data_IF_388538961796
#
_entry.id   IF_388538961796
#
_cell.length_a   1.000
_cell.length_b   1.000
_cell.length_c   1.000
_cell.angle_alpha   90.00
_cell.angle_beta   90.00
_cell.angle_gamma   90.00
#
_symmetry.space_group_name_H-M   'P 1'
#
loop_
_entity.id
_entity.type
_entity.pdbx_description
1 polymer ?
#
# COMPACT_ATOMS: atom_id res chain seq x y z
N UNK A 1 5.53 -5.39 -1.48
CA UNK A 1 6.67 -5.27 -2.74
C UNK A 1 7.27 -4.48 -2.19
N UNK A 2 7.10 -2.89 -3.00
CA UNK A 2 8.07 -1.95 -2.42
C UNK A 2 8.70 -1.91 -0.72
N UNK A 3 8.09 -1.75 -0.11
CA UNK A 3 8.19 -1.82 1.50
C UNK A 3 9.58 -2.91 1.76
N UNK A 4 8.81 -4.41 1.42
CA UNK A 4 9.67 -5.51 1.60
C UNK A 4 10.98 -5.09 0.97
N UNK A 5 11.18 -4.72 -0.52
CA UNK A 5 12.20 -4.46 -1.29
C UNK A 5 13.26 -3.49 -0.41
N UNK A 6 12.99 -2.27 -0.15
CA UNK A 6 13.19 -1.11 0.90
C UNK A 6 13.73 -1.85 1.92
N UNK A 7 13.05 -2.83 2.80
CA UNK A 7 13.62 -3.32 3.73
C UNK A 7 15.00 -4.20 4.26
N UNK A 8 15.21 -5.04 2.82
CA UNK A 8 15.86 -6.06 2.32
C UNK A 8 16.76 -5.55 1.84
N UNK A 9 17.19 -4.23 1.35
CA UNK A 9 18.09 -3.43 0.41
C UNK A 9 18.74 -2.91 1.59
N UNK A 10 18.11 -1.98 2.86
CA UNK A 10 18.73 -1.43 3.99
C UNK A 10 19.12 -3.04 5.10
N UNK A 11 19.33 -4.36 4.89
CA UNK A 11 19.66 -4.97 5.66
C UNK A 11 20.66 -6.10 4.44
N UNK A 12 20.93 -5.64 3.70
CA UNK A 12 22.01 -6.21 2.72
C UNK A 12 21.92 -7.78 2.35
N UNK A 13 20.05 -8.15 1.92
CA UNK A 13 19.42 -9.33 2.30
C UNK A 13 18.75 -9.49 0.71
N UNK A 14 18.64 -8.07 -0.09
CA UNK A 14 18.10 -7.91 -0.68
C UNK A 14 18.70 -8.78 -2.95
N UNK A 15 19.79 -9.69 -2.77
CA UNK A 15 20.18 -9.91 -3.42
C UNK A 15 20.20 -11.83 -3.18
N UNK A 16 20.34 -11.71 -1.87
CA UNK A 16 19.41 -13.44 -1.74
C UNK A 16 18.28 -13.71 -1.26
N UNK A 17 17.65 -12.77 -1.26
CA UNK A 17 16.20 -13.15 -1.32
C UNK A 17 15.09 -12.05 -2.18
N UNK A 18 15.20 -12.95 -3.45
CA UNK A 18 15.05 -11.83 -4.67
C UNK A 18 13.12 -12.14 -4.55
N UNK A 19 12.64 -11.02 -5.82
CA UNK A 19 11.45 -11.43 -5.81
C UNK A 19 10.71 -12.28 -6.64
N UNK A 20 9.25 -12.83 -6.78
CA UNK A 20 9.03 -13.81 -6.51
C UNK A 20 8.57 -13.82 -8.35
N UNK A 21 8.94 -14.31 -9.31
CA UNK A 21 8.41 -13.69 -10.75
C UNK A 21 6.82 -14.16 -10.80
N UNK A 22 6.00 -15.15 -10.52
CA UNK A 22 5.07 -15.86 -10.38
C UNK A 22 3.76 -15.20 -9.66
N UNK A 23 3.15 -14.33 -9.92
CA UNK A 23 2.16 -13.33 -9.60
C UNK A 23 1.03 -14.36 -9.40
N UNK A 24 0.45 -14.06 -8.06
CA UNK A 24 -0.88 -15.13 -7.44
C UNK A 24 -0.54 -16.90 -7.04
N UNK A 25 0.74 -16.92 -7.51
CA UNK A 25 1.23 -18.15 -6.57
C UNK A 25 1.30 -18.26 -4.97
N UNK A 26 0.87 -19.00 -4.21
CA UNK A 26 1.10 -19.42 -2.79
C UNK A 26 2.44 -19.85 -2.58
N UNK A 27 3.34 -18.98 -2.44
CA UNK A 27 4.48 -19.87 -2.01
C UNK A 27 5.31 -18.65 -1.02
N UNK A 28 5.74 -19.54 0.46
CA UNK A 28 6.65 -19.00 1.29
C UNK A 28 8.01 -18.23 0.80
N UNK A 29 8.71 -17.52 1.94
CA UNK A 29 10.25 -17.58 1.50
C UNK A 29 11.13 -18.61 2.46
N UNK A 30 11.47 -19.38 2.27
CA UNK A 30 11.74 -19.98 2.97
C UNK A 30 13.39 -20.07 3.28
N UNK A 31 14.06 -20.10 4.09
CA UNK A 31 15.25 -19.88 5.08
C UNK A 31 16.65 -20.80 4.01
N UNK A 32 17.60 -20.44 4.14
CA UNK A 32 18.78 -21.06 3.67
C UNK A 32 19.40 -22.09 4.38
N UNK A 33 20.28 -23.39 4.55
CA UNK A 33 20.91 -23.79 5.47
C UNK A 33 21.74 -22.80 6.06
N UNK A 34 22.88 -22.61 5.14
CA UNK A 34 24.18 -22.14 5.70
C UNK A 34 24.78 -20.56 5.84
N UNK A 35 23.31 -20.14 5.21
CA UNK A 35 23.25 -18.59 4.53
C UNK A 35 22.47 -17.89 6.42
N UNK A 36 22.41 -16.55 5.68
CA UNK A 36 21.33 -15.65 6.53
C UNK A 36 20.03 -16.06 6.25
N UNK A 37 19.47 -16.23 7.73
CA UNK A 37 17.46 -16.65 7.22
C UNK A 37 17.05 -16.02 6.75
N UNK A 38 15.47 -16.03 6.41
CA UNK A 38 15.19 -15.27 5.82
C UNK A 38 14.35 -14.00 6.79
N UNK A 39 14.37 -12.49 6.27
CA UNK A 39 13.77 -11.69 7.50
C UNK A 39 12.36 -12.37 7.69
N UNK A 40 11.81 -12.40 8.82
CA UNK A 40 10.79 -12.70 9.69
C UNK A 40 9.90 -11.60 10.04
N UNK A 41 8.62 -11.34 9.35
CA UNK A 41 7.98 -10.31 9.82
C UNK A 41 6.33 -10.45 10.09
N UNK A 42 5.86 -10.28 11.23
CA UNK A 42 4.23 -10.34 11.40
C UNK A 42 3.71 -9.24 10.43
N UNK A 43 2.33 -9.63 10.02
CA UNK A 43 0.96 -8.03 9.98
C UNK A 43 0.57 -7.53 11.07
N UNK A 44 -0.09 -6.77 11.01
CA UNK A 44 -0.83 -5.82 11.83
C UNK A 44 -1.41 -5.48 11.00
N UNK A 45 -3.21 -5.86 10.89
CA UNK A 45 -4.27 -5.46 10.49
C UNK A 45 -4.81 -4.20 11.21
N UNK A 46 -4.57 -3.68 12.00
CA UNK A 46 -5.10 -2.91 13.21
C UNK A 46 -6.69 -3.50 13.31
N UNK A 47 -7.49 -2.10 12.98
CA UNK A 47 -9.01 -2.07 12.94
C UNK A 47 -9.89 -2.78 12.07
N UNK A 48 -8.70 -3.31 11.00
CA UNK A 48 -9.50 -3.90 9.99
C UNK A 48 -10.47 -4.87 10.03
N UNK A 49 -11.58 -4.88 9.37
CA UNK A 49 -11.54 -6.56 9.25
C UNK A 49 -11.78 -7.72 8.42
N UNK A 50 -10.99 -9.05 9.33
CA UNK A 50 -10.54 -10.08 8.49
C UNK A 50 -11.45 -11.18 7.38
N UNK A 51 -11.70 -10.20 6.00
CA UNK A 51 -12.64 -10.39 5.43
C UNK A 51 -11.98 -11.80 4.32
N UNK A 52 -12.66 -12.03 3.41
CA UNK A 52 -11.61 -13.04 2.25
C UNK A 52 -11.79 -11.61 1.28
N UNK A 53 -10.38 -11.69 0.29
CA UNK A 53 -10.13 -10.43 -0.27
C UNK A 53 -10.10 -9.15 -0.02
N UNK A 54 -9.42 -9.11 1.24
CA UNK A 54 -9.34 -7.96 2.42
C UNK A 54 -7.80 -7.43 1.36
N UNK A 55 -7.77 -6.10 1.20
CA UNK A 55 -6.68 -5.15 0.55
C UNK A 55 -5.39 -5.38 1.26
N UNK A 56 -5.66 -5.52 2.51
CA UNK A 56 -4.84 -5.76 4.07
C UNK A 56 -3.89 -7.43 3.72
N UNK A 57 -4.63 -8.43 3.23
CA UNK A 57 -4.07 -9.35 2.62
C UNK A 57 -3.62 -9.50 1.35
N UNK A 58 -3.93 -8.71 0.54
CA UNK A 58 -3.15 -8.52 -1.26
C UNK A 58 -2.05 -7.54 -0.88
N UNK A 59 -1.68 -6.98 0.06
CA UNK A 59 -0.30 -5.99 0.39
C UNK A 59 0.40 -6.84 1.27
N UNK A 60 -0.10 -8.19 2.33
CA UNK A 60 0.79 -8.33 3.19
C UNK A 60 1.33 -9.83 1.61
N UNK A 61 0.68 -10.36 0.81
CA UNK A 61 1.12 -11.01 -0.12
C UNK A 61 2.36 -10.50 -0.97
N UNK A 62 2.22 -8.86 -1.35
CA UNK A 62 2.73 -8.51 -2.01
C UNK A 62 4.41 -8.11 -1.23
N UNK A 63 4.25 -8.14 -0.30
CA UNK A 63 5.37 -8.22 0.94
C UNK A 63 5.84 -9.37 0.66
N UNK A 64 5.39 -10.66 1.39
CA UNK A 64 5.87 -11.95 0.67
C UNK A 64 6.42 -12.09 0.00
N UNK A 65 5.88 -11.85 -1.83
CA UNK A 65 6.50 -11.74 -3.09
C UNK A 65 8.05 -11.10 -2.89
N UNK A 66 8.17 -9.85 -2.18
CA UNK A 66 9.31 -9.21 -2.08
C UNK A 66 10.80 -9.83 -1.81
N UNK A 67 10.42 -11.12 -0.92
CA UNK A 67 11.54 -12.04 -0.74
C UNK A 67 11.25 -11.79 1.45
N UNK A 68 10.25 -11.39 1.73
CA UNK A 68 10.22 -11.49 3.02
C UNK A 68 9.70 -12.51 3.51
N UNK A 69 10.07 -13.20 4.36
CA UNK A 69 9.24 -14.39 5.45
C UNK A 69 7.76 -13.88 6.21
N UNK A 70 6.47 -13.87 5.93
CA UNK A 70 5.72 -13.69 6.40
C UNK A 70 4.64 -15.01 6.59
N UNK A 71 4.59 -15.78 8.00
CA UNK A 71 4.01 -16.76 8.43
C UNK A 71 2.54 -16.34 7.78
N UNK A 72 1.43 -17.03 6.82
CA UNK A 72 0.24 -16.62 6.70
C UNK A 72 -0.28 -17.79 5.96
N UNK A 73 -2.06 -18.03 5.78
CA UNK A 73 -2.23 -19.21 4.77
C UNK A 73 -2.96 -18.53 3.67
N UNK A 74 -3.36 -19.32 2.82
CA UNK A 74 -4.39 -19.13 1.54
C UNK A 74 -5.76 -18.48 1.65
N UNK A 75 -6.36 -19.13 2.92
CA UNK A 75 -7.46 -18.80 3.04
C UNK A 75 -8.29 -17.43 3.00
N UNK A 76 -7.31 -16.63 3.25
CA UNK A 76 -8.03 -15.07 3.15
C UNK A 76 -7.98 -14.59 1.75
N UNK A 77 -7.17 -15.03 0.61
CA UNK A 77 -7.09 -14.54 -0.81
C UNK A 77 -8.45 -14.99 -1.64
N UNK A 78 -8.49 -14.03 -2.54
CA UNK A 78 -9.75 -14.58 -3.58
C UNK A 78 -8.83 -15.56 -4.32
N UNK A 79 -10.23 -16.85 -4.74
CA UNK A 79 -9.57 -17.50 -5.35
C UNK A 79 -9.42 -18.78 -4.51
N UNK A 80 -9.37 -19.00 -3.23
CA UNK A 80 -9.69 -19.78 -2.32
C UNK A 80 -10.51 -20.44 -2.22
N UNK A 81 -10.73 -21.93 -2.40
CA UNK A 81 -12.15 -22.99 -2.43
C UNK A 81 -12.04 -23.36 -0.94
N UNK A 82 -10.85 -23.96 -0.42
CA UNK A 82 -10.88 -24.53 0.89
C UNK A 82 -9.96 -25.19 0.85
N UNK A 83 -9.40 -25.77 -0.25
CA UNK A 83 -8.71 -26.60 -0.67
C UNK A 83 -6.78 -26.23 -1.53
N UNK A 84 -7.74 -25.46 -2.53
CA UNK A 84 -6.47 -25.01 -3.47
C UNK A 84 -6.97 -23.40 -3.50
N UNK A 85 -5.33 -22.80 -4.12
CA UNK A 85 -5.84 -21.65 -4.02
C UNK A 85 -5.45 -21.65 -5.77
N UNK A 86 -6.41 -20.73 -6.15
CA UNK A 86 -6.41 -20.52 -8.16
C UNK A 86 -5.69 -19.54 -8.36
N UNK A 87 -4.51 -19.49 -8.52
CA UNK A 87 -4.04 -18.14 -8.81
C UNK A 87 -3.77 -17.65 -9.88
N UNK A 88 -4.40 -17.88 -10.73
CA UNK A 88 -5.36 -17.14 -11.90
C UNK A 88 -6.80 -15.78 -11.34
N UNK A 89 -6.91 -16.25 -10.60
CA UNK A 89 -8.15 -15.65 -9.91
C UNK A 89 -7.29 -14.30 -8.91
N UNK A 90 -6.39 -14.67 -8.30
CA UNK A 90 -5.63 -13.99 -7.40
C UNK A 90 -4.72 -13.00 -8.27
N UNK A 91 -4.10 -13.88 -9.43
CA UNK A 91 -3.32 -12.95 -10.43
C UNK A 91 -4.31 -11.69 -11.04
N UNK A 92 -5.47 -12.17 -11.19
CA UNK A 92 -6.34 -11.34 -12.15
C UNK A 92 -7.18 -9.94 -10.98
N UNK A 93 -7.09 -10.29 -10.11
CA UNK A 93 -7.28 -9.82 -8.73
C UNK A 93 -6.74 -8.51 -8.46
N UNK A 94 -4.82 -8.85 -8.58
CA UNK A 94 -3.95 -7.76 -8.48
C UNK A 94 -3.55 -7.02 -9.75
N UNK A 95 -3.63 -7.63 -11.05
CA UNK A 95 -3.85 -6.86 -11.86
C UNK A 95 -5.04 -5.70 -12.67
N UNK A 96 -6.02 -6.20 -11.64
CA UNK A 96 -7.59 -5.16 -11.62
C UNK A 96 -8.05 -5.22 -13.06
N UNK A 97 -8.25 -6.79 -13.23
CA UNK A 97 -9.24 -7.01 -14.59
C UNK A 97 -10.32 -7.02 -14.32
N UNK A 98 -11.12 -6.66 -13.30
CA UNK A 98 -12.44 -7.20 -13.07
C UNK A 98 -12.99 -5.27 -13.30
N UNK A 99 -11.79 -4.31 -12.32
CA UNK A 99 -12.07 -2.87 -13.34
C UNK A 99 -11.70 -2.63 -14.55
N UNK A 100 -10.60 -3.21 -14.74
CA UNK A 100 -10.67 -2.76 -16.81
C UNK A 100 -12.03 -3.11 -17.64
N UNK A 101 -12.48 -4.66 -16.77
CA UNK A 101 -13.60 -5.26 -17.49
C UNK A 101 -14.94 -3.94 -17.29
N UNK A 102 -14.97 -3.74 -15.84
CA UNK A 102 -16.32 -2.37 -15.60
C UNK A 102 -15.74 -1.15 -16.32
N UNK A 103 -14.50 -0.68 -16.95
CA UNK A 103 -14.12 0.58 -17.37
C UNK A 103 -14.70 -0.11 -18.70
N UNK A 104 -14.26 -1.08 -19.08
CA UNK A 104 -15.30 -1.02 -20.83
C UNK A 104 -17.01 -1.25 -20.79
N UNK A 105 -17.18 -2.01 -20.10
CA UNK A 105 -18.64 -1.46 -19.71
C UNK A 105 -19.25 -0.55 -19.65
N UNK A 106 -18.80 0.34 -18.89
CA UNK A 106 -18.83 1.55 -19.04
C UNK A 106 -18.90 2.78 -19.45
N UNK A 107 -17.75 2.09 -20.12
CA UNK A 107 -17.88 2.93 -21.75
C UNK A 107 -18.22 2.98 -22.96
N UNK A 108 -18.66 1.73 -22.80
CA UNK A 108 -19.98 1.02 -24.16
C UNK A 108 -21.61 1.57 -23.38
N UNK A 109 -21.58 1.38 -22.74
CA UNK A 109 -23.00 1.31 -22.05
C UNK A 109 -23.39 3.53 -21.53
N UNK A 110 -22.65 3.48 -21.08
CA UNK A 110 -22.87 4.93 -20.19
C UNK A 110 -21.69 5.92 -19.87
N UNK A 111 -21.24 6.59 -21.29
CA UNK A 111 -20.15 7.54 -21.59
C UNK A 111 -20.01 8.42 -20.31
N UNK A 112 -21.16 9.14 -20.00
CA UNK A 112 -21.39 10.33 -18.76
C UNK A 112 -20.93 9.86 -17.61
N UNK A 113 -21.40 8.67 -17.28
CA UNK A 113 -20.99 7.51 -16.05
C UNK A 113 -19.01 7.41 -15.97
N UNK A 114 -18.84 7.12 -16.69
CA UNK A 114 -17.73 6.59 -17.57
C UNK A 114 -17.17 7.79 -17.41
N UNK A 115 -16.97 9.21 -17.64
CA UNK A 115 -16.30 10.12 -17.37
C UNK A 115 -16.38 10.71 -16.14
N UNK A 116 -17.57 10.47 -15.28
CA UNK A 116 -17.35 10.90 -13.62
C UNK A 116 -16.90 9.87 -13.40
N UNK A 117 -16.56 8.71 -13.12
CA UNK A 117 -15.87 7.48 -12.28
C UNK A 117 -14.63 7.48 -12.76
N UNK A 118 -14.14 8.03 -13.55
CA UNK A 118 -12.43 7.55 -14.35
C UNK A 118 -12.31 8.80 -15.23
N UNK A 119 -12.94 10.24 -15.05
CA UNK A 119 -11.96 11.17 -15.50
C UNK A 119 -10.59 11.07 -15.07
N UNK A 120 -10.14 10.65 -14.27
CA UNK A 120 -8.44 11.11 -13.95
C UNK A 120 -7.83 9.90 -14.93
N UNK A 121 -8.81 8.87 -15.33
CA UNK A 121 -8.08 8.02 -16.31
C UNK A 121 -7.94 8.32 -17.73
N UNK A 122 -9.27 9.02 -18.25
CA UNK A 122 -9.22 10.20 -19.81
C UNK A 122 -8.48 11.08 -19.28
N UNK A 123 -8.16 12.15 -18.23
CA UNK A 123 -7.31 13.04 -18.61
C UNK A 123 -5.94 12.81 -18.67
N UNK A 124 -5.37 11.02 -18.51
CA UNK A 124 -3.98 10.24 -18.59
C UNK A 124 -3.76 9.93 -19.70
N UNK A 125 -5.18 9.57 -20.20
CA UNK A 125 -4.88 8.84 -21.47
C UNK A 125 -4.98 7.64 -21.17
N UNK A 126 -5.64 7.19 -19.96
CA UNK A 126 -4.73 5.69 -19.69
C UNK A 126 -6.06 4.35 -19.75
N UNK A 127 -5.91 4.02 -21.38
CA UNK A 127 -7.31 2.68 -21.51
C UNK A 127 -7.54 1.59 -20.53
N UNK A 128 -8.25 0.73 -20.36
CA UNK A 128 -8.52 -0.30 -19.68
C UNK A 128 -7.42 -1.32 -20.14
N UNK A 129 -7.06 -1.38 -21.22
CA UNK A 129 -5.74 -3.00 -21.44
C UNK A 129 -4.37 -2.48 -21.37
N UNK A 130 -4.73 -1.06 -21.01
CA UNK A 130 -2.44 -1.02 -20.64
C UNK A 130 -2.85 -1.08 -19.33
N UNK A 131 -3.58 -0.77 -18.14
CA UNK A 131 -3.35 -1.35 -16.86
C UNK A 131 -2.60 -2.29 -16.70
N UNK A 132 -2.78 -3.48 -16.97
CA UNK A 132 -1.83 -5.02 -16.57
C UNK A 132 -0.51 -4.72 -17.09
N UNK A 133 -0.26 -3.70 -18.52
CA UNK A 133 1.48 -3.51 -18.87
C UNK A 133 1.53 -2.56 -17.67
N UNK A 134 1.05 -1.43 -17.45
CA UNK A 134 2.01 -0.75 -16.32
C UNK A 134 2.00 -1.25 -15.21
N UNK A 135 1.49 -2.20 -14.43
CA UNK A 135 1.53 -3.13 -13.21
C UNK A 135 2.53 -3.87 -13.48
N UNK A 136 3.04 -4.72 -14.60
CA UNK A 136 3.90 -5.40 -14.41
C UNK A 136 5.23 -5.05 -14.73
N UNK A 137 4.93 -3.80 -14.96
CA UNK A 137 6.20 -2.92 -15.57
C UNK A 137 7.11 -1.92 -14.34
N UNK A 138 5.80 -1.51 -13.36
CA UNK A 138 6.05 -1.08 -12.19
C UNK A 138 6.67 -2.55 -11.18
N UNK A 139 5.99 -3.77 -11.21
CA UNK A 139 6.67 -4.70 -10.10
C UNK A 139 8.02 -5.17 -10.91
N UNK A 140 8.39 -4.99 -12.06
CA UNK A 140 9.93 -5.23 -12.31
C UNK A 140 10.29 -4.00 -11.91
N UNK A 141 10.29 -2.65 -11.94
CA UNK A 141 10.97 -1.64 -11.65
C UNK A 141 11.35 -1.68 -10.05
N UNK A 142 10.37 -1.97 -9.33
CA UNK A 142 10.26 -1.81 -7.75
C UNK A 142 11.22 -3.35 -7.76
N UNK A 143 11.76 -4.42 -8.07
CA UNK A 143 12.74 -5.58 -8.05
C UNK A 143 13.81 -5.18 -8.51
N UNK A 144 14.13 -4.32 -9.34
CA UNK A 144 15.38 -3.73 -9.79
C UNK A 144 15.90 -2.40 -9.03
N UNK A 145 14.99 -1.85 -8.56
CA UNK A 145 15.69 -0.24 -8.13
C UNK A 145 14.76 -0.11 -6.46
N UNK A 146 15.12 -1.61 -5.61
CA UNK A 146 14.28 -1.36 -4.02
C UNK A 146 15.09 -0.31 -3.34
N UNK A 147 16.04 0.80 -3.73
CA UNK A 147 16.07 2.12 -3.01
C UNK A 147 15.22 2.95 -3.07
N UNK A 148 15.47 3.72 -1.81
CA UNK A 148 14.53 4.81 -1.31
C UNK A 148 15.07 6.31 -2.19
N UNK A 149 14.78 6.61 -3.08
CA UNK A 149 14.61 8.02 -3.54
C UNK A 149 14.47 9.31 -2.53
N UNK A 150 15.73 9.52 -1.90
CA UNK A 150 15.36 10.87 -0.95
C UNK A 150 15.21 12.04 -1.68
N UNK A 151 13.80 13.14 -1.18
CA UNK A 151 13.52 14.27 -1.59
C UNK A 151 14.51 14.79 -0.55
N UNK A 152 14.69 16.13 -1.71
CA UNK A 152 15.24 17.61 -1.03
C UNK A 152 14.50 17.95 -0.17
N UNK A 153 14.93 17.88 1.08
CA UNK A 153 14.13 18.96 1.83
C UNK A 153 14.03 20.16 1.56
N UNK A 154 12.67 20.95 1.66
CA UNK A 154 12.33 22.53 1.49
C UNK A 154 12.43 23.28 2.66
N UNK A 155 13.29 24.27 2.70
CA UNK A 155 13.45 24.95 4.42
C UNK A 155 11.64 25.58 4.31
N UNK A 156 10.98 25.15 5.37
CA UNK A 156 9.83 25.56 5.88
C UNK A 156 9.78 26.48 7.34
N UNK A 157 10.05 27.86 6.60
CA UNK A 157 10.57 29.46 8.20
C UNK A 157 9.29 29.71 8.40
N UNK A 158 8.08 29.46 7.54
CA UNK A 158 6.26 29.82 8.06
C UNK A 158 5.72 28.46 8.84
N UNK A 159 5.56 29.54 9.78
CA UNK A 159 3.97 28.95 10.58
C UNK A 159 2.66 29.70 9.88
N UNK A 160 2.28 28.78 9.21
CA UNK A 160 1.27 29.32 8.66
C UNK A 160 0.02 30.08 9.66
N UNK A 161 0.15 29.43 10.88
CA UNK A 161 -0.75 29.77 12.22
C UNK A 161 0.07 30.01 13.70
N UNK A 162 -0.60 30.81 14.38
CA UNK A 162 0.00 30.81 15.61
C UNK A 162 -1.08 29.63 16.25
N UNK A 163 -0.65 29.02 17.08
CA UNK A 163 -1.28 28.11 18.26
C UNK A 163 -1.29 29.66 19.20
N UNK A 164 -3.08 29.43 19.88
CA UNK A 164 -3.08 30.30 21.09
C UNK A 164 -2.26 29.78 22.27
N UNK A 165 -1.62 30.54 22.81
CA UNK A 165 -0.58 30.14 23.81
C UNK A 165 -1.90 30.47 25.31
N UNK A 166 -1.45 29.25 26.07
CA UNK A 166 -2.44 29.15 27.51
C UNK A 166 -1.69 30.77 27.98
N UNK A 167 -3.22 31.34 28.26
CA UNK A 167 -3.15 32.25 29.01
C UNK A 167 -2.23 32.67 30.43
N UNK A 168 -0.89 33.42 30.54
CA UNK A 168 -0.71 33.35 31.93
C UNK A 168 -1.01 33.66 33.27
N UNK A 169 0.16 33.24 34.49
CA UNK A 169 -1.02 33.30 35.84
C UNK A 169 -1.27 34.54 35.74
N UNK A 170 -0.53 36.06 35.35
CA UNK A 170 -0.73 37.10 35.40
C UNK A 170 -2.35 37.48 34.77
N UNK A 171 -2.09 37.08 33.51
CA UNK A 171 -3.32 37.41 32.75
C UNK A 171 -4.76 36.51 33.42
N UNK A 172 -4.51 35.13 33.78
CA UNK A 172 -5.76 34.96 34.69
C UNK A 172 -6.43 35.50 35.88
N UNK A 173 -4.70 35.96 36.92
CA UNK A 173 -5.37 37.09 38.01
C UNK A 173 -5.87 37.95 37.60
N UNK A 174 -5.81 38.81 36.47
CA UNK A 174 -6.12 39.98 36.01
C UNK A 174 -7.77 39.50 35.42
N UNK A 175 -7.99 38.58 34.60
CA UNK A 175 -9.26 38.19 34.14
C UNK A 175 -10.10 38.33 35.87
N UNK A 176 -9.64 37.57 36.54
CA UNK A 176 -10.50 37.30 37.96
C UNK A 176 -10.16 38.25 38.57
N UNK A 177 -9.69 39.72 38.55
CA UNK A 177 -10.20 40.57 39.51
C UNK A 177 -10.86 42.03 38.42
N UNK A 178 -11.04 41.53 37.24
CA UNK A 178 -11.52 42.34 36.62
C UNK A 178 -12.77 42.08 36.52
N UNK A 179 -13.38 40.52 36.43
CA UNK A 179 -14.67 40.36 36.49
C UNK A 179 -15.39 40.66 38.10
N UNK A 180 -14.55 40.76 38.89
CA UNK A 180 -15.09 40.85 40.64
C UNK A 180 -15.61 42.61 40.87
N UNK A 181 -15.19 43.17 39.43
CA UNK A 181 -15.11 44.43 39.82
C UNK A 181 -16.05 45.23 39.24
N UNK A 182 -16.74 44.09 38.06
CA UNK A 182 -17.67 44.67 37.31
C UNK A 182 -18.91 43.76 38.71
N UNK A 183 -18.82 43.48 38.92
CA UNK A 183 -19.69 43.44 40.26
C UNK A 183 -20.56 43.73 41.45
#
# INVERSE_FOLDING_TARGET
>A
MLCGRRALAANDLDKQFVTKTDVGAFEETESPIEERRAYKVFQDIGLARATKGAKVFIAMKGASDSGLFIPHSPSKFVGWDGEDLQAEELANRIFMKENCSYMEHLKENDEEKYKLQFGGYVAKKIEPGSIEAIYKNALKKIGAEGAKVEKKKAEYSGKKYENKKKISLAERKERVAARLAEE
#
